data_IF_722823037711
#
_entry.id   IF_722823037711
#
_cell.length_a   1.000
_cell.length_b   1.000
_cell.length_c   1.000
_cell.angle_alpha   90.00
_cell.angle_beta   90.00
_cell.angle_gamma   90.00
#
_symmetry.space_group_name_H-M   'P 1'
#
loop_
_entity.id
_entity.type
_entity.pdbx_description
1 polymer ?
#
# COMPACT_ATOMS: atom_id res chain seq x y z
N UNK A 1 -65.78 -32.42 -19.22
CA UNK A 1 -65.06 -31.63 -19.91
C UNK A 1 -65.49 -29.95 -18.62
N UNK A 2 -64.48 -29.78 -17.78
CA UNK A 2 -65.45 -29.32 -16.54
C UNK A 2 -64.87 -27.79 -16.60
N UNK A 3 -66.00 -26.56 -16.65
CA UNK A 3 -65.52 -25.32 -16.50
C UNK A 3 -64.54 -24.76 -15.26
N UNK A 4 -63.74 -23.77 -15.14
CA UNK A 4 -63.74 -22.53 -15.15
C UNK A 4 -64.62 -21.63 -13.50
N UNK A 5 -63.44 -21.38 -12.98
CA UNK A 5 -63.59 -19.28 -12.21
C UNK A 5 -64.22 -19.76 -10.89
N UNK A 6 -63.91 -19.52 -10.15
CA UNK A 6 -63.83 -18.72 -8.85
C UNK A 6 -62.40 -18.33 -8.23
N UNK A 7 -61.82 -17.54 -7.72
CA UNK A 7 -61.78 -16.92 -7.08
C UNK A 7 -62.79 -16.36 -5.57
N UNK A 8 -62.09 -16.91 -4.38
CA UNK A 8 -62.43 -16.63 -3.33
C UNK A 8 -61.34 -17.14 -2.38
N UNK A 9 -60.77 -15.99 -1.05
CA UNK A 9 -61.15 -14.83 -0.55
C UNK A 9 -59.94 -14.41 0.41
N UNK A 10 -59.76 -13.41 0.82
CA UNK A 10 -58.55 -12.92 1.50
C UNK A 10 -59.05 -13.64 3.11
N UNK A 11 -58.19 -13.38 3.94
CA UNK A 11 -57.58 -13.41 5.15
C UNK A 11 -56.55 -12.97 5.76
N UNK A 12 -56.52 -11.62 6.34
CA UNK A 12 -55.39 -11.71 7.21
C UNK A 12 -54.88 -12.09 8.72
N UNK A 13 -54.10 -11.97 8.93
CA UNK A 13 -53.81 -12.59 10.27
C UNK A 13 -52.73 -11.91 11.08
N UNK A 14 -52.59 -10.63 11.53
CA UNK A 14 -52.40 -9.80 12.75
C UNK A 14 -51.37 -11.13 13.66
N UNK A 15 -51.17 -10.20 14.94
CA UNK A 15 -49.86 -9.93 15.28
C UNK A 15 -49.34 -10.91 16.48
N UNK A 16 -47.67 -11.44 16.10
CA UNK A 16 -46.77 -11.92 16.60
C UNK A 16 -46.41 -11.09 17.65
N UNK A 17 -46.88 -10.23 18.98
CA UNK A 17 -46.14 -9.75 20.05
C UNK A 17 -46.23 -10.43 21.19
N UNK A 18 -44.85 -10.23 21.20
CA UNK A 18 -44.11 -10.32 22.78
C UNK A 18 -44.00 -12.07 23.23
N UNK A 19 -42.65 -11.87 23.50
CA UNK A 19 -41.68 -12.69 24.68
C UNK A 19 -41.09 -13.77 24.57
N UNK A 20 -39.87 -13.91 24.12
CA UNK A 20 -38.62 -14.80 24.63
C UNK A 20 -37.43 -14.28 24.47
N UNK A 21 -37.37 -13.67 25.42
CA UNK A 21 -35.75 -12.75 25.83
C UNK A 21 -35.18 -13.58 26.31
N UNK A 22 -33.93 -14.19 25.53
CA UNK A 22 -32.83 -14.44 25.77
C UNK A 22 -31.89 -15.17 24.93
N UNK A 23 -30.68 -14.32 24.42
CA UNK A 23 -29.45 -15.15 23.99
C UNK A 23 -30.18 -14.92 22.20
N UNK A 24 -30.08 -13.94 21.45
CA UNK A 24 -29.31 -14.01 20.33
C UNK A 24 -28.50 -12.56 19.77
N UNK A 25 -26.94 -12.54 20.02
CA UNK A 25 -26.52 -11.58 20.29
C UNK A 25 -26.27 -10.70 18.97
N UNK A 26 -26.45 -9.11 19.35
CA UNK A 26 -26.59 -8.41 17.91
C UNK A 26 -24.94 -7.86 17.77
N UNK A 27 -24.97 -7.90 16.87
CA UNK A 27 -23.68 -7.41 16.19
C UNK A 27 -23.65 -6.46 15.04
N UNK A 28 -24.43 -5.65 15.22
CA UNK A 28 -24.10 -4.52 13.74
C UNK A 28 -23.27 -3.52 13.84
N UNK A 29 -22.34 -3.63 13.59
CA UNK A 29 -21.55 -2.19 13.77
C UNK A 29 -21.43 -1.74 12.36
N UNK A 30 -21.79 -0.19 12.72
CA UNK A 30 -22.27 0.58 11.71
C UNK A 30 -21.07 0.84 11.36
N UNK A 31 -19.97 0.90 9.90
CA UNK A 31 -18.32 1.20 9.79
C UNK A 31 -18.79 2.86 9.68
N UNK A 32 -19.32 3.95 10.67
CA UNK A 32 -19.20 5.35 9.87
C UNK A 32 -17.66 5.54 11.18
N UNK A 33 -17.09 5.25 10.47
CA UNK A 33 -15.46 6.22 10.96
C UNK A 33 -16.11 8.70 10.67
N UNK A 34 -15.99 9.22 11.84
CA UNK A 34 -15.55 10.16 11.23
C UNK A 34 -14.47 10.45 11.60
N UNK A 35 -13.63 10.50 10.00
CA UNK A 35 -12.80 11.28 9.16
C UNK A 35 -13.02 12.56 10.18
N UNK A 36 -12.56 13.17 11.40
CA UNK A 36 -12.11 13.89 12.24
C UNK A 36 -10.85 14.79 11.57
N UNK A 37 -10.71 15.54 10.25
CA UNK A 37 -10.08 16.44 10.32
C UNK A 37 -9.86 17.58 11.18
N UNK A 38 -8.40 17.16 11.98
CA UNK A 38 -7.90 17.73 12.66
C UNK A 38 -7.06 18.77 11.80
N UNK A 39 -7.23 20.31 11.92
CA UNK A 39 -6.62 21.30 11.37
C UNK A 39 -5.30 21.24 12.00
N UNK A 40 -3.95 20.36 11.36
CA UNK A 40 -3.08 19.58 12.00
C UNK A 40 -1.88 21.01 11.32
N UNK A 41 -1.47 21.81 12.30
CA UNK A 41 -0.32 21.93 12.22
C UNK A 41 0.78 21.09 12.12
N UNK A 42 1.38 21.01 10.69
CA UNK A 42 1.95 19.92 10.76
C UNK A 42 3.19 19.38 12.17
N UNK A 43 2.80 18.64 12.39
CA UNK A 43 3.95 18.42 13.93
C UNK A 43 5.51 17.76 12.86
N UNK A 44 6.16 18.16 13.21
CA UNK A 44 7.49 17.91 12.05
C UNK A 44 7.69 16.38 12.57
N UNK A 45 7.18 15.35 13.35
CA UNK A 45 6.81 14.10 13.65
C UNK A 45 6.44 12.94 11.91
N UNK A 46 5.33 14.19 11.77
CA UNK A 46 4.63 13.21 10.36
C UNK A 46 5.64 12.88 8.84
N UNK A 47 6.83 14.06 9.25
CA UNK A 47 7.21 14.05 7.74
C UNK A 47 8.60 13.34 8.09
N UNK A 48 8.97 13.01 9.35
CA UNK A 48 10.35 11.93 9.83
C UNK A 48 9.63 11.00 9.67
N UNK A 49 8.18 10.48 10.56
CA UNK A 49 7.86 9.26 10.00
C UNK A 49 7.99 8.70 8.54
N UNK A 50 7.16 9.77 7.88
CA UNK A 50 7.34 9.27 6.20
C UNK A 50 8.56 8.98 5.69
N UNK A 51 9.91 9.87 6.13
CA UNK A 51 10.83 9.50 5.82
C UNK A 51 11.68 8.37 6.18
N UNK A 52 11.33 8.10 7.10
CA UNK A 52 11.49 6.90 7.50
C UNK A 52 11.23 5.21 7.11
N UNK A 53 9.56 5.47 6.76
CA UNK A 53 8.96 4.64 5.92
C UNK A 53 10.02 4.75 4.57
N UNK A 54 9.91 5.62 3.70
CA UNK A 54 10.67 5.60 2.57
C UNK A 54 11.97 4.80 2.70
N UNK A 55 12.61 5.36 3.64
CA UNK A 55 13.78 4.10 3.96
C UNK A 55 14.04 2.80 3.61
N UNK A 56 12.84 2.53 4.56
CA UNK A 56 12.52 1.19 5.00
C UNK A 56 12.24 0.81 3.79
N UNK A 57 11.29 1.09 2.53
CA UNK A 57 11.09 0.66 1.42
C UNK A 57 11.84 0.82 0.27
N UNK A 58 13.16 1.35 0.76
CA UNK A 58 13.86 1.25 -0.07
C UNK A 58 15.21 0.28 0.39
N UNK A 59 15.32 -0.11 1.29
CA UNK A 59 15.97 -1.19 1.74
C UNK A 59 15.54 -2.60 1.37
N UNK A 60 14.27 -2.32 1.73
CA UNK A 60 13.38 -4.01 0.99
C UNK A 60 13.45 -3.79 -0.24
N UNK A 61 14.03 -2.89 -0.69
CA UNK A 61 14.06 -3.11 -2.34
C UNK A 61 15.51 -3.12 -2.75
N UNK A 62 16.53 -4.06 -1.90
CA UNK A 62 18.05 -3.98 -1.58
C UNK A 62 18.30 -2.70 -2.53
N UNK A 63 18.27 -1.73 -1.97
CA UNK A 63 18.91 -0.15 -2.16
C UNK A 63 20.34 -0.55 -1.83
N UNK A 64 20.60 -0.89 -0.71
CA UNK A 64 21.87 -1.19 -0.08
C UNK A 64 22.97 -1.57 -1.39
N UNK A 65 22.58 -2.68 -2.02
CA UNK A 65 22.88 -3.69 -3.21
C UNK A 65 23.18 -2.49 -4.52
N UNK A 66 21.85 -1.80 -4.89
CA UNK A 66 21.81 -1.00 -6.32
C UNK A 66 21.48 0.21 -5.77
N UNK A 67 21.58 0.71 -4.95
CA UNK A 67 21.44 2.63 -4.53
C UNK A 67 22.44 2.75 -3.70
N UNK A 68 23.21 2.34 -3.41
CA UNK A 68 23.82 2.18 -1.80
C UNK A 68 24.30 3.94 -1.29
N UNK A 69 24.85 4.53 -2.25
CA UNK A 69 25.08 6.01 -2.18
C UNK A 69 23.80 7.44 -1.94
N UNK A 70 22.24 6.61 -2.64
CA UNK A 70 21.47 7.43 -2.58
C UNK A 70 20.88 6.85 -1.22
N UNK A 71 21.02 5.75 -1.06
CA UNK A 71 20.53 5.53 0.50
C UNK A 71 21.37 6.01 1.56
N UNK A 72 22.17 6.07 1.43
CA UNK A 72 23.40 7.33 2.49
C UNK A 72 22.70 8.21 2.66
N UNK A 73 22.50 9.09 1.27
CA UNK A 73 22.23 10.63 1.45
C UNK A 73 20.79 10.58 2.24
N UNK A 74 19.91 9.68 1.94
CA UNK A 74 18.47 9.72 2.45
C UNK A 74 18.89 9.05 4.27
N UNK A 75 19.21 8.13 5.08
CA UNK A 75 20.11 8.24 6.23
C UNK A 75 20.64 9.36 6.46
N UNK A 76 21.28 10.03 6.12
CA UNK A 76 22.34 11.13 6.52
C UNK A 76 21.08 12.19 6.66
N UNK A 77 20.08 12.58 5.44
CA UNK A 77 19.39 13.90 5.59
C UNK A 77 18.19 13.33 6.85
N UNK A 78 17.86 12.30 7.03
CA UNK A 78 17.02 11.66 8.24
C UNK A 78 17.77 12.39 9.43
N UNK A 79 19.15 11.51 9.68
CA UNK A 79 19.90 12.00 10.76
C UNK A 79 20.01 13.98 11.14
N UNK A 80 20.14 14.26 9.86
CA UNK A 80 20.22 16.03 10.10
C UNK A 80 18.69 16.64 10.62
N UNK A 81 17.83 15.58 9.79
CA UNK A 81 16.22 16.29 10.29
C UNK A 81 15.83 16.09 12.00
N UNK A 82 16.12 14.97 12.37
CA UNK A 82 15.74 14.52 13.63
C UNK A 82 17.05 15.61 14.62
N UNK A 83 18.18 15.79 14.33
CA UNK A 83 18.43 17.24 14.61
C UNK A 83 18.29 18.31 14.58
N UNK A 84 17.49 18.98 13.72
CA UNK A 84 16.87 20.08 13.47
C UNK A 84 15.39 19.89 14.42
N UNK A 85 14.86 18.86 14.34
CA UNK A 85 13.87 19.06 15.44
C UNK A 85 14.05 18.99 17.24
N UNK A 86 15.60 18.55 17.52
CA UNK A 86 15.87 18.81 18.85
C UNK A 86 16.20 19.82 18.80
N UNK A 87 16.95 20.68 17.75
CA UNK A 87 17.44 21.92 17.61
C UNK A 87 16.11 23.20 17.62
N UNK A 88 15.19 22.77 17.67
CA UNK A 88 14.07 24.05 17.31
C UNK A 88 13.83 24.61 15.82
N UNK A 89 14.36 24.00 15.20
CA UNK A 89 14.31 24.64 13.68
C UNK A 89 13.11 23.21 12.67
N UNK A 90 11.49 23.90 12.98
CA UNK A 90 11.08 23.19 12.11
C UNK A 90 11.49 23.21 10.70
N UNK A 91 11.30 24.12 9.99
CA UNK A 91 11.44 24.05 8.66
C UNK A 91 12.53 23.25 8.15
N UNK A 92 13.66 23.65 9.15
CA UNK A 92 15.03 22.64 8.38
C UNK A 92 14.70 20.92 8.27
N UNK A 93 14.03 21.18 9.77
CA UNK A 93 13.55 19.30 10.09
C UNK A 93 12.41 18.95 8.74
N UNK A 94 11.47 19.66 8.34
CA UNK A 94 10.63 19.75 7.00
C UNK A 94 11.52 19.30 5.97
N UNK A 95 12.25 20.02 5.45
CA UNK A 95 13.29 20.11 4.19
C UNK A 95 13.87 18.97 4.30
N UNK A 96 14.68 18.71 5.27
CA UNK A 96 15.20 18.03 5.38
C UNK A 96 14.64 16.11 5.50
N UNK A 97 13.57 16.01 5.96
CA UNK A 97 13.29 15.07 6.37
C UNK A 97 12.25 14.77 4.71
N UNK A 98 11.56 15.48 4.37
CA UNK A 98 11.56 15.45 2.25
C UNK A 98 12.84 15.10 1.67
N UNK A 99 13.80 16.11 1.72
CA UNK A 99 14.80 15.25 0.80
C UNK A 99 15.25 13.81 1.26
N UNK A 100 15.11 13.60 2.81
CA UNK A 100 15.20 11.74 3.03
C UNK A 100 14.42 11.06 2.32
N UNK A 101 13.18 11.93 2.38
CA UNK A 101 12.33 10.76 1.65
C UNK A 101 12.30 10.32 0.30
N UNK A 102 12.62 11.66 -0.67
CA UNK A 102 12.82 11.85 -1.90
C UNK A 102 14.17 11.02 -2.47
N UNK A 103 15.61 11.20 -1.77
CA UNK A 103 16.77 9.86 -1.82
C UNK A 103 16.31 8.71 -1.45
N UNK A 104 15.54 8.46 -0.65
CA UNK A 104 14.99 6.86 -0.56
C UNK A 104 14.15 6.49 -1.64
N UNK A 105 13.01 7.11 -1.99
CA UNK A 105 12.30 6.27 -3.11
C UNK A 105 13.39 6.54 -4.21
N UNK A 106 14.02 7.76 -4.69
CA UNK A 106 14.90 7.29 -5.48
C UNK A 106 15.72 6.04 -5.67
N UNK A 107 16.09 6.04 -4.68
CA UNK A 107 16.92 4.63 -4.49
C UNK A 107 16.22 3.16 -4.58
N UNK A 108 14.78 2.89 -3.98
CA UNK A 108 13.56 2.16 -4.40
C UNK A 108 13.68 2.21 -5.77
N UNK A 109 13.48 3.37 -6.26
CA UNK A 109 12.93 2.96 -8.02
C UNK A 109 14.38 2.42 -9.08
N UNK A 110 15.74 3.21 -8.32
CA UNK A 110 16.75 2.44 -8.77
C UNK A 110 17.32 1.00 -8.51
N UNK A 111 16.51 0.31 -7.41
CA UNK A 111 16.79 -0.89 -7.38
C UNK A 111 15.99 -1.94 -7.77
N UNK A 112 14.74 -1.11 -7.97
CA UNK A 112 13.79 -1.60 -8.76
C UNK A 112 14.41 -1.92 -10.28
N UNK A 113 14.46 -0.69 -10.82
CA UNK A 113 14.97 -0.94 -12.47
C UNK A 113 15.83 -2.07 -12.76
N UNK A 114 17.16 -1.98 -11.28
CA UNK A 114 18.24 -3.41 -11.67
C UNK A 114 17.70 -4.31 -11.62
N UNK A 115 16.78 -4.83 -10.38
CA UNK A 115 16.50 -6.14 -10.56
C UNK A 115 15.47 -6.66 -11.65
N UNK A 116 14.81 -5.49 -12.27
CA UNK A 116 13.97 -5.77 -13.55
C UNK A 116 15.03 -6.02 -14.70
N UNK A 117 16.21 -5.25 -14.67
CA UNK A 117 17.46 -5.18 -15.67
C UNK A 117 17.74 -7.21 -15.79
N UNK A 118 17.79 -7.62 -14.74
CA UNK A 118 18.37 -8.96 -14.06
C UNK A 118 17.72 -9.60 -14.79
N UNK A 119 16.08 -9.64 -13.95
CA UNK A 119 15.12 -10.45 -14.83
C UNK A 119 15.11 -10.68 -16.37
N UNK A 120 14.95 -9.30 -17.29
CA UNK A 120 14.80 -9.48 -18.42
C UNK A 120 16.08 -10.23 -19.05
N UNK A 121 17.10 -9.83 -18.52
CA UNK A 121 18.59 -10.34 -19.06
C UNK A 121 18.35 -11.95 -19.01
N UNK A 122 17.93 -12.35 -17.83
CA UNK A 122 17.45 -14.29 -17.79
C UNK A 122 16.72 -14.26 -18.74
N UNK A 123 15.49 -13.80 -18.56
CA UNK A 123 13.99 -14.48 -19.56
C UNK A 123 14.89 -14.73 -20.85
N UNK A 124 15.97 -13.22 -21.77
CA UNK A 124 16.26 -13.34 -22.69
C UNK A 124 17.30 -14.95 -23.02
N UNK A 125 17.94 -15.14 -22.06
CA UNK A 125 18.64 -15.88 -22.15
C UNK A 125 17.72 -17.70 -22.42
N UNK A 126 16.82 -17.40 -21.51
CA UNK A 126 16.06 -18.54 -21.45
C UNK A 126 15.28 -18.54 -22.74
N UNK A 127 15.38 -17.91 -23.17
CA UNK A 127 13.85 -17.76 -24.65
C UNK A 127 15.33 -17.99 -26.06
N UNK A 128 16.92 -17.63 -25.92
CA UNK A 128 17.41 -18.04 -26.99
C UNK A 128 18.21 -19.76 -26.90
N UNK A 129 17.87 -20.16 -25.15
CA UNK A 129 18.42 -21.68 -24.98
C UNK A 129 17.11 -22.30 -25.65
N UNK A 130 15.69 -21.78 -25.30
CA UNK A 130 14.93 -22.76 -26.02
C UNK A 130 14.85 -22.58 -27.13
N UNK A 131 14.67 -21.88 -27.97
CA UNK A 131 14.67 -21.24 -29.26
C UNK A 131 15.95 -22.44 -30.38
N UNK A 132 17.39 -22.84 -29.60
CA UNK A 132 18.23 -23.80 -29.52
C UNK A 132 17.65 -24.91 -29.66
N UNK A 133 17.13 -25.22 -28.39
CA UNK A 133 16.39 -26.64 -28.21
C UNK A 133 15.76 -27.09 -29.25
N UNK A 134 14.76 -25.85 -29.45
CA UNK A 134 13.26 -26.60 -30.51
C UNK A 134 13.94 -26.61 -31.78
N UNK A 135 15.60 -25.76 -32.21
CA UNK A 135 15.75 -25.85 -33.77
C UNK A 135 15.26 -24.48 -34.53
N UNK A 136 14.52 -23.92 -33.50
CA UNK A 136 13.68 -22.63 -34.79
C UNK A 136 14.96 -21.41 -34.81
N UNK A 137 16.52 -21.96 -34.74
CA UNK A 137 17.29 -21.00 -34.82
C UNK A 137 17.76 -20.85 -36.63
N UNK A 138 16.99 -21.53 -37.28
CA UNK A 138 17.31 -21.68 -39.10
C UNK A 138 15.92 -21.47 -39.52
N UNK A 139 15.34 -20.62 -39.99
CA UNK A 139 14.43 -20.88 -41.42
C UNK A 139 14.76 -19.45 -41.92
N UNK A 140 15.61 -19.20 -42.77
CA UNK A 140 15.86 -17.84 -43.39
C UNK A 140 14.61 -17.25 -44.41
#
# INVERSE_FOLDING_TARGET
>A
MTPSFAQMSRIPQHPHALRHGAAAISLVIALTFPFVASARTPVPTQDLETAQAAILRAEAADADQYAGEALLRAKNALSQAQAAVTARKPADAIGLAQLAAAEADYAQARSREASLQSELARRRAEIVELRQRLGIEAAP
#
